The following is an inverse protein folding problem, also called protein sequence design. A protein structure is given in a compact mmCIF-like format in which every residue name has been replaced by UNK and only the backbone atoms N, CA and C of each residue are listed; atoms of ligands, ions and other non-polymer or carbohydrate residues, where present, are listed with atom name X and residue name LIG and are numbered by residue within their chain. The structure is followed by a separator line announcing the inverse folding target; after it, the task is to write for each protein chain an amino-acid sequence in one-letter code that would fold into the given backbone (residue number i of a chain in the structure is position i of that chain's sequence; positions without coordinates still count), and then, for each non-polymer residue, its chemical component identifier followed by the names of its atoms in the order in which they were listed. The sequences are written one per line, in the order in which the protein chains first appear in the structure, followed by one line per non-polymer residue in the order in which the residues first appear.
data_IF_113099636747
#
_entry.id   IF_113099636747
#
_cell.length_a   1.000
_cell.length_b   1.000
_cell.length_c   1.000
_cell.angle_alpha   90.00
_cell.angle_beta   90.00
_cell.angle_gamma   90.00
#
_symmetry.space_group_name_H-M   'P 1'
#
loop_
_entity.id
_entity.type
_entity.pdbx_description
1 polymer ?
#
# COMPACT_ATOMS: atom_id res chain seq x y z
N UNK A 1 -0.44 3.61 17.38
CA UNK A 1 -0.76 2.90 16.34
C UNK A 1 -0.21 1.89 15.60
N UNK A 2 0.59 1.08 16.17
CA UNK A 2 0.07 -0.66 15.99
C UNK A 2 -0.72 -1.95 16.18
N UNK A 3 -1.86 -0.98 17.19
CA UNK A 3 -3.31 -1.60 17.52
C UNK A 3 -4.18 -1.26 16.35
N UNK A 4 -3.93 -0.11 15.44
CA UNK A 4 -5.00 0.16 14.72
C UNK A 4 -4.90 -0.26 13.60
N UNK A 5 -3.46 -1.30 12.60
CA UNK A 5 -3.06 -1.91 11.58
C UNK A 5 -3.66 -3.51 11.78
N UNK A 6 -3.46 -3.61 13.43
CA UNK A 6 -3.88 -4.82 13.47
C UNK A 6 -4.83 -5.91 13.78
N UNK A 7 -6.14 -5.13 13.37
CA UNK A 7 -7.61 -5.17 13.22
C UNK A 7 -8.12 -6.01 11.74
N UNK A 8 -7.01 -5.61 10.74
CA UNK A 8 -7.37 -5.78 9.34
C UNK A 8 -6.90 -7.10 8.46
N UNK A 9 -7.15 -7.26 7.39
CA UNK A 9 -6.86 -9.04 6.97
C UNK A 9 -5.24 -8.18 6.85
N UNK A 10 -4.83 -7.72 6.78
CA UNK A 10 -2.96 -7.61 6.23
C UNK A 10 -2.40 -6.98 7.05
N UNK A 11 -2.87 -6.48 8.66
CA UNK A 11 -2.34 -6.28 9.66
C UNK A 11 -1.51 -7.06 10.02
N UNK A 12 -1.65 -8.63 10.19
CA UNK A 12 -0.68 -9.95 10.51
C UNK A 12 0.33 -10.35 9.66
N UNK A 13 -0.46 -9.84 8.34
CA UNK A 13 0.79 -9.98 7.20
C UNK A 13 1.73 -8.69 7.04
N UNK A 14 1.75 -7.66 7.55
CA UNK A 14 2.66 -7.04 8.10
C UNK A 14 3.66 -6.57 9.14
N UNK A 15 2.85 -7.26 10.16
CA UNK A 15 3.45 -7.16 11.28
C UNK A 15 4.05 -8.35 12.02
N UNK A 16 3.73 -9.69 11.63
CA UNK A 16 3.60 -11.41 12.19
C UNK A 16 3.56 -11.68 10.98
N UNK A 17 4.45 -12.14 9.44
CA UNK A 17 4.15 -12.98 8.67
C UNK A 17 4.38 -14.11 8.97
N UNK A 18 4.10 -15.08 9.87
CA UNK A 18 5.51 -16.67 10.11
C UNK A 18 5.90 -15.89 10.46
N UNK A 19 6.05 -15.20 12.16
CA UNK A 19 7.21 -14.94 13.43
C UNK A 19 7.87 -13.57 11.85
N UNK A 20 7.10 -12.77 10.82
CA UNK A 20 8.47 -12.18 10.79
C UNK A 20 7.37 -10.34 10.69
N UNK A 21 8.27 -9.52 11.47
CA UNK A 21 7.93 -8.42 11.24
C UNK A 21 8.28 -8.20 9.99
N UNK A 22 7.50 -7.40 9.23
CA UNK A 22 8.12 -7.30 7.53
C UNK A 22 8.24 -5.88 7.44
N UNK A 23 7.60 -4.96 8.39
CA UNK A 23 7.85 -3.64 8.35
C UNK A 23 9.40 -3.30 9.01
N UNK A 24 9.71 -3.74 10.06
CA UNK A 24 10.75 -3.95 10.63
C UNK A 24 11.61 -4.48 10.18
N UNK A 25 11.73 -5.69 8.92
CA UNK A 25 12.64 -5.69 8.27
C UNK A 25 13.06 -5.29 7.17
N UNK A 26 12.11 -4.07 7.14
CA UNK A 26 12.29 -3.37 5.61
C UNK A 26 13.37 -1.86 6.43
N UNK A 27 12.53 -1.47 7.70
CA UNK A 27 13.15 -0.61 8.13
C UNK A 27 14.91 -0.76 8.45
N UNK A 28 14.97 -1.74 8.76
CA UNK A 28 16.68 -2.56 9.64
C UNK A 28 17.16 -2.74 8.05
N UNK A 29 16.83 -3.08 6.98
CA UNK A 29 17.78 -3.57 5.62
C UNK A 29 17.92 -2.12 4.81
N UNK A 30 16.97 -1.16 5.13
CA UNK A 30 17.86 0.55 5.06
C UNK A 30 18.11 1.05 5.57
N UNK A 31 18.03 0.96 6.90
CA UNK A 31 19.33 1.50 7.92
C UNK A 31 20.42 0.93 7.59
N UNK A 32 20.76 -0.40 7.17
CA UNK A 32 22.31 -0.75 6.86
C UNK A 32 22.52 -0.68 5.58
N UNK A 33 21.47 -0.52 4.76
CA UNK A 33 22.33 -0.92 3.24
C UNK A 33 21.26 0.27 2.47
N UNK A 34 21.23 1.93 2.60
CA UNK A 34 19.75 2.84 2.02
C UNK A 34 19.75 2.49 0.67
N UNK A 35 20.95 1.83 -0.01
CA UNK A 35 20.74 1.68 -1.67
C UNK A 35 20.32 0.22 -1.92
N UNK A 36 19.70 -0.38 -1.01
CA UNK A 36 18.98 -1.62 -1.06
C UNK A 36 18.07 -1.79 -2.27
N UNK A 37 18.41 -2.48 -3.07
CA UNK A 37 17.30 -3.23 -4.28
C UNK A 37 16.11 -3.95 -3.75
N UNK A 38 16.16 -4.86 -2.31
CA UNK A 38 15.53 -6.05 -1.72
C UNK A 38 14.60 -5.43 -0.36
N UNK A 39 14.44 -4.72 -0.44
CA UNK A 39 13.56 -4.20 0.72
C UNK A 39 12.39 -4.05 0.87
N UNK A 40 11.32 -4.97 0.74
CA UNK A 40 10.20 -5.43 0.09
C UNK A 40 9.31 -5.65 1.23
N UNK A 41 7.76 -6.25 1.17
CA UNK A 41 6.87 -6.59 1.92
C UNK A 41 5.99 -7.45 1.07
N UNK A 42 6.24 -8.25 1.39
CA UNK A 42 4.69 -9.19 0.32
C UNK A 42 3.76 -9.48 1.34
N UNK A 43 2.53 -9.30 0.57
CA UNK A 43 0.96 -9.92 1.33
C UNK A 43 0.95 -10.78 0.60
N UNK A 44 0.69 -11.50 -0.34
CA UNK A 44 0.68 -12.87 -0.68
C UNK A 44 1.17 -14.09 -0.26
N UNK A 45 0.35 -14.86 0.05
CA UNK A 45 0.70 -16.52 0.25
C UNK A 45 0.41 -17.62 -0.12
N UNK A 46 0.69 -18.22 -1.33
CA UNK A 46 0.60 -19.12 -2.55
C UNK A 46 0.28 -20.42 -1.58
N UNK A 47 0.82 -21.09 -0.12
CA UNK A 47 0.22 -21.46 0.56
C UNK A 47 -1.35 -21.67 1.15
N UNK A 48 -1.57 -20.68 1.34
CA UNK A 48 -2.80 -20.07 2.28
C UNK A 48 -3.90 -19.29 1.32
N UNK A 49 -3.38 -18.68 0.08
CA UNK A 49 -4.27 -17.58 -0.50
C UNK A 49 -4.64 -18.22 -1.67
N UNK A 50 -5.54 -19.43 -1.48
CA UNK A 50 -6.06 -20.27 -2.70
C UNK A 50 -7.77 -19.18 -3.14
N UNK A 51 -8.46 -19.22 -2.14
CA UNK A 51 -9.98 -18.34 -2.50
C UNK A 51 -9.95 -16.84 -2.22
N UNK A 52 -9.36 -16.42 -1.66
CA UNK A 52 -9.22 -14.87 -1.22
C UNK A 52 -7.65 -14.44 -1.51
N UNK A 53 -7.14 -14.41 -2.40
CA UNK A 53 -5.89 -13.60 -3.29
C UNK A 53 -6.02 -12.58 -2.84
N UNK A 54 -5.07 -11.45 -2.02
CA UNK A 54 -4.77 -10.59 -2.01
C UNK A 54 -4.63 -9.49 -3.01
N UNK A 55 -5.32 -7.99 -3.09
CA UNK A 55 -5.39 -7.37 -3.83
C UNK A 55 -3.58 -6.57 -4.06
N UNK A 56 -3.13 -6.22 -3.14
CA UNK A 56 -2.05 -5.89 -3.10
C UNK A 56 -1.15 -6.88 -2.55
N UNK A 57 -0.38 -7.05 -3.96
CA UNK A 57 0.75 -8.60 -3.47
C UNK A 57 2.05 -7.98 -3.13
N UNK A 58 2.48 -7.09 -3.41
CA UNK A 58 3.73 -6.65 -3.45
C UNK A 58 4.01 -5.17 -3.46
N UNK A 59 5.09 -4.57 -1.84
CA UNK A 59 5.10 -3.40 -1.87
C UNK A 59 7.15 -2.71 -1.74
N UNK A 60 7.48 -2.21 -2.47
CA UNK A 60 8.58 -2.13 -2.79
C UNK A 60 9.42 -0.57 -2.34
N UNK A 61 9.94 -0.80 -1.17
CA UNK A 61 10.38 0.57 -0.90
C UNK A 61 12.04 0.86 -1.20
N UNK A 62 12.83 2.06 -1.69
CA UNK A 62 13.76 2.45 -2.39
C UNK A 62 13.70 3.71 -1.84
N UNK A 63 15.32 4.24 -0.79
CA UNK A 63 15.56 5.71 -0.55
C UNK A 63 16.18 6.15 -1.86
N UNK A 64 16.24 7.38 -2.72
CA UNK A 64 16.31 7.78 -3.58
C UNK A 64 16.66 9.23 -3.23
N UNK A 65 17.74 9.93 -3.20
CA UNK A 65 18.05 11.54 -3.02
C UNK A 65 17.24 11.79 -1.76
N UNK A 66 17.78 10.96 -0.53
CA UNK A 66 16.58 10.79 0.86
C UNK A 66 15.27 11.16 0.70
N UNK A 67 14.75 10.63 -0.31
CA UNK A 67 13.34 10.60 -0.48
C UNK A 67 13.12 9.11 -0.27
N UNK A 68 12.01 8.51 0.55
CA UNK A 68 11.19 6.73 0.57
C UNK A 68 10.69 6.77 -0.70
N UNK A 69 10.92 6.37 -1.76
CA UNK A 69 9.65 6.10 -2.91
C UNK A 69 9.03 4.99 -2.38
N UNK A 70 7.87 4.15 -2.67
CA UNK A 70 7.22 3.46 -2.31
C UNK A 70 6.40 3.31 -4.03
N UNK A 71 6.82 1.39 -4.16
CA UNK A 71 6.06 1.01 -5.08
C UNK A 71 4.90 -0.12 -4.93
N UNK A 72 3.89 0.47 -5.05
CA UNK A 72 2.85 -0.83 -4.64
C UNK A 72 2.28 -1.67 -5.64
N UNK A 73 2.51 -2.96 -6.17
CA UNK A 73 2.03 -3.68 -7.14
C UNK A 73 0.77 -4.19 -6.56
N UNK A 74 -0.49 -4.16 -7.47
CA UNK A 74 -1.87 -4.74 -7.18
C UNK A 74 -1.82 -5.78 -7.98
N UNK A 75 -2.79 -7.00 -7.76
CA UNK A 75 -3.05 -7.99 -8.97
C UNK A 75 -4.56 -6.97 -9.51
N UNK A 76 -5.18 -6.91 -8.66
CA UNK A 76 -6.28 -6.08 -8.85
C UNK A 76 -6.85 -5.17 -8.10
N UNK A 77 -7.81 -4.31 -8.35
CA UNK A 77 -8.20 -2.89 -7.31
C UNK A 77 -9.42 -3.02 -7.82
N UNK A 78 -10.39 -2.20 -6.70
CA UNK A 78 -12.01 -1.47 -7.03
C UNK A 78 -11.64 -0.42 -6.73
N UNK A 79 -11.66 0.41 -7.35
CA UNK A 79 -11.11 2.26 -7.65
C UNK A 79 -12.43 2.29 -6.96
N UNK A 80 -13.80 2.02 -7.48
CA UNK A 80 -15.23 2.92 -7.00
C UNK A 80 -15.20 2.45 -5.31
N UNK A 81 -14.84 1.73 -4.72
CA UNK A 81 -14.96 1.84 -2.82
C UNK A 81 -13.87 1.25 -2.38
N UNK A 82 -12.33 0.88 -2.89
CA UNK A 82 -11.77 0.42 -1.69
C UNK A 82 -10.01 1.67 -2.05
N UNK A 83 -10.10 1.71 -3.55
CA UNK A 83 -8.43 2.35 -3.67
C UNK A 83 -8.32 3.51 -2.51
N UNK A 84 -9.08 4.38 -2.44
CA UNK A 84 -8.91 5.44 -1.51
C UNK A 84 -8.28 4.99 -0.20
N UNK A 85 -9.48 3.70 0.46
CA UNK A 85 -8.81 3.09 1.54
C UNK A 85 -7.24 2.69 1.90
N UNK A 86 -7.38 1.70 0.44
CA UNK A 86 -5.89 1.51 0.74
C UNK A 86 -4.90 2.22 -0.04
N UNK A 87 -5.31 3.86 -0.09
CA UNK A 87 -3.77 4.45 -0.53
C UNK A 87 -3.41 4.97 0.51
N UNK A 88 -4.67 5.38 1.65
CA UNK A 88 -4.43 6.32 3.04
C UNK A 88 -4.02 4.83 3.67
N UNK A 89 -4.16 3.38 3.52
CA UNK A 89 -3.52 2.48 4.42
C UNK A 89 -2.19 2.49 4.60
N UNK A 90 -1.51 2.49 2.81
CA UNK A 90 -0.18 2.49 2.23
C UNK A 90 0.55 4.07 3.13
N UNK A 91 -0.28 5.01 2.86
CA UNK A 91 0.12 6.11 3.14
C UNK A 91 0.71 6.59 4.89
N UNK A 92 0.22 5.40 5.53
CA UNK A 92 0.56 5.72 6.76
C UNK A 92 1.72 4.41 6.76
N UNK A 93 1.98 3.68 5.95
CA UNK A 93 2.89 2.38 6.25
C UNK A 93 4.63 3.32 5.58
N UNK A 94 4.15 3.86 4.74
CA UNK A 94 5.10 5.09 4.18
C UNK A 94 5.47 5.99 5.34
N UNK A 95 4.70 7.08 6.06
CA UNK A 95 5.06 7.62 6.79
C UNK A 95 5.63 7.14 8.19
N UNK A 96 5.00 5.86 8.81
CA UNK A 96 5.57 4.54 9.59
C UNK A 96 6.82 4.49 8.80
N UNK A 97 7.72 4.23 8.27
CA UNK A 97 8.73 3.65 7.84
C UNK A 97 9.96 4.68 7.55
N UNK A 98 9.60 5.91 7.15
CA UNK A 98 9.98 7.23 6.44
C UNK A 98 10.62 7.86 7.97
N UNK A 99 9.62 7.96 8.90
CA UNK A 99 9.69 8.54 10.31
C UNK A 99 11.12 7.66 11.38
N UNK A 100 11.14 6.02 10.93
CA UNK A 100 11.56 5.44 11.58
C UNK A 100 13.55 5.17 10.77
N UNK A 101 13.29 5.73 9.42
CA UNK A 101 14.38 5.76 8.78
C UNK A 101 15.16 7.22 8.66
N UNK A 102 14.64 8.20 8.97
CA UNK A 102 14.57 9.92 9.09
C UNK A 102 14.64 10.63 7.84
N UNK A 103 14.11 10.05 7.01
CA UNK A 103 14.04 10.29 5.18
C UNK A 103 12.80 10.81 4.88
N UNK A 104 12.48 11.88 4.02
CA UNK A 104 11.72 12.78 3.24
C UNK A 104 10.42 11.72 2.74
N UNK A 105 9.09 11.40 2.69
CA UNK A 105 8.45 10.96 1.99
C UNK A 105 8.38 11.24 0.51
N UNK A 106 8.87 10.35 -0.45
CA UNK A 106 8.94 10.48 -1.80
C UNK A 106 7.61 9.92 -2.68
N UNK A 107 7.67 9.57 -3.97
CA UNK A 107 6.47 8.85 -5.05
C UNK A 107 5.85 8.05 -3.98
N UNK A 108 4.71 8.03 -3.98
CA UNK A 108 4.07 6.42 -4.04
C UNK A 108 3.25 6.36 -5.48
N UNK A 109 4.12 4.81 -5.87
CA UNK A 109 3.71 4.69 -7.32
C UNK A 109 2.78 3.44 -6.97
N UNK A 110 2.06 3.10 -7.74
CA UNK A 110 0.69 2.18 -7.87
C UNK A 110 0.85 1.64 -9.03
N UNK A 111 0.91 0.20 -8.97
CA UNK A 111 0.69 -0.41 -10.34
C UNK A 111 -0.47 -1.41 -10.24
N UNK A 112 -1.48 -1.13 -10.80
CA UNK A 112 -2.67 -1.66 -10.94
C UNK A 112 -3.03 -2.80 -12.05
N UNK A 113 -3.00 -4.28 -12.18
CA UNK A 113 -3.10 -4.92 -13.10
C UNK A 113 -5.07 -4.63 -14.10
N UNK A 114 -5.49 -4.87 -13.02
CA UNK A 114 -6.96 -4.91 -12.78
C UNK A 114 -7.76 -4.12 -11.99
N UNK A 115 -7.75 -2.92 -12.61
CA UNK A 115 -8.24 -1.73 -12.10
C UNK A 115 -9.62 -1.71 -12.55
N UNK A 116 -10.95 -1.72 -11.50
CA UNK A 116 -12.38 -2.34 -11.81
C UNK A 116 -13.08 -1.33 -11.31
N UNK A 117 -14.40 -1.38 -11.20
CA UNK A 117 -15.74 -0.19 -10.74
C UNK A 117 -16.75 -1.36 -10.93
N UNK A 118 -17.60 -1.32 -9.90
CA UNK A 118 -18.22 -2.35 -9.70
C UNK A 118 -19.76 -1.88 -10.49
N UNK A 119 -20.71 -2.41 -11.35
CA UNK A 119 -21.63 -1.98 -11.67
C UNK A 119 -22.55 -1.12 -11.26
N UNK A 120 -23.01 -1.99 -9.88
CA UNK A 120 -23.63 -0.99 -8.41
C UNK A 120 -23.43 0.41 -7.60
N UNK A 121 -21.99 0.91 -8.44
CA UNK A 121 -20.79 2.02 -7.70
C UNK A 121 -21.41 3.07 -8.75
N UNK A 122 -21.32 2.56 -10.07
CA UNK A 122 -21.82 3.74 -10.87
C UNK A 122 -22.04 4.84 -10.88
N UNK A 123 -23.40 4.94 -10.50
CA UNK A 123 -23.99 5.88 -9.73
C UNK A 123 -23.33 6.83 -9.12
N UNK A 124 -23.12 6.30 -7.80
CA UNK A 124 -22.50 6.67 -6.85
C UNK A 124 -20.97 7.83 -7.39
N UNK A 125 -20.21 6.86 -7.96
CA UNK A 125 -19.01 7.49 -8.94
C UNK A 125 -19.61 8.41 -9.76
N UNK A 126 -20.42 9.07 -10.85
CA UNK A 126 -20.85 10.11 -11.63
C UNK A 126 -21.54 10.99 -10.55
N UNK A 127 -22.05 10.99 -9.39
CA UNK A 127 -22.54 11.87 -8.41
C UNK A 127 -21.16 12.73 -8.09
N UNK A 128 -20.42 11.37 -7.68
CA UNK A 128 -18.90 12.10 -7.18
C UNK A 128 -18.26 13.19 -8.30
N UNK A 129 -18.12 12.55 -9.07
CA UNK A 129 -17.21 13.60 -10.33
C UNK A 129 -18.31 14.64 -10.68
N UNK A 130 -19.43 14.34 -11.06
CA UNK A 130 -20.06 15.65 -11.22
C UNK A 130 -19.90 17.17 -9.94
N UNK A 131 -20.11 16.38 -8.85
CA UNK A 131 -19.66 17.50 -7.78
C UNK A 131 -18.14 17.97 -7.65
N UNK A 132 -17.41 17.30 -8.20
CA UNK A 132 -15.98 18.00 -7.94
C UNK A 132 -15.89 18.64 -9.13
N UNK A 133 -16.64 18.20 -10.28
CA UNK A 133 -16.08 19.54 -11.49
C UNK A 133 -17.14 20.68 -11.27
N UNK A 134 -18.42 20.42 -10.83
CA UNK A 134 -18.98 22.13 -9.46
C UNK A 134 -18.21 22.87 -9.15
N UNK A 135 -16.96 22.18 -8.03
CA UNK A 135 -16.60 22.86 -7.17
C UNK A 135 -15.04 23.50 -7.62
N UNK A 136 -15.15 23.23 -9.72
CA UNK A 136 -13.81 23.06 -10.24
C UNK A 136 -12.63 22.34 -10.15
N UNK A 137 -12.69 21.54 -9.60
CA UNK A 137 -11.60 20.38 -9.37
C UNK A 137 -11.39 19.75 -10.81
N UNK A 138 -10.55 19.54 -11.17
CA UNK A 138 -10.24 18.84 -12.71
C UNK A 138 -9.24 17.73 -12.58
#
# INVERSE_FOLDING_TARGET
MKERFLSGVYGKRLFNYRGINQIKAVVNKLKVKPESKSAIITLTDPSKDKRHVPCICVMDFKIRNSLLTTTAFFRSQDAGKKIYADILAIGEIVKLISRNLNVKIGPLILYICSSHIYEEDIKKINNIIKSLLEYGIR
#
